data_IF_922322543700
#
_entry.id   IF_922322543700
#
_cell.length_a   1.000
_cell.length_b   1.000
_cell.length_c   1.000
_cell.angle_alpha   90.00
_cell.angle_beta   90.00
_cell.angle_gamma   90.00
#
_symmetry.space_group_name_H-M   'P 1'
#
loop_
_entity.id
_entity.type
_entity.pdbx_description
1 polymer ?
#
# COMPACT_ATOMS: atom_id res chain seq x y z
N UNK A 1 -11.48 -0.34 8.69
CA UNK A 1 -10.99 0.51 9.26
C UNK A 1 -9.94 1.25 8.41
N UNK A 2 -10.02 2.43 8.47
CA UNK A 2 -9.27 3.30 7.22
C UNK A 2 -7.65 3.57 8.20
N UNK A 3 -6.78 4.05 7.52
CA UNK A 3 -5.45 4.38 8.65
C UNK A 3 -4.81 5.11 7.76
N UNK A 4 -4.61 6.25 8.47
CA UNK A 4 -3.73 7.42 8.28
C UNK A 4 -1.94 6.86 8.23
N UNK A 5 -1.63 7.21 6.78
CA UNK A 5 -0.28 6.79 6.45
C UNK A 5 0.99 7.93 6.28
N UNK A 6 0.45 9.57 6.07
CA UNK A 6 1.10 10.53 6.54
C UNK A 6 3.08 10.21 7.72
N UNK A 7 2.63 9.74 8.35
CA UNK A 7 3.98 9.37 9.23
C UNK A 7 4.68 8.69 8.31
N UNK A 8 4.29 7.34 8.20
CA UNK A 8 5.25 6.48 7.07
C UNK A 8 5.38 7.09 6.22
N UNK A 9 5.27 7.57 5.14
CA UNK A 9 5.61 8.17 3.95
C UNK A 9 6.70 8.94 4.07
N UNK A 10 6.48 10.13 5.52
CA UNK A 10 7.37 11.12 5.51
C UNK A 10 8.58 10.32 6.31
N UNK A 11 8.39 9.40 6.87
CA UNK A 11 9.51 8.30 7.79
C UNK A 11 10.51 7.68 6.30
N UNK A 12 9.72 7.32 5.38
CA UNK A 12 10.55 6.26 4.70
C UNK A 12 11.78 7.29 3.72
N UNK A 13 11.37 8.47 3.45
CA UNK A 13 12.18 9.42 2.70
C UNK A 13 12.81 10.60 3.47
N UNK A 14 12.51 10.24 5.05
CA UNK A 14 13.23 11.59 6.04
C UNK A 14 12.99 12.82 5.82
N UNK A 15 11.82 12.82 5.66
CA UNK A 15 10.93 13.93 5.41
C UNK A 15 10.99 14.56 6.51
N UNK A 16 11.03 16.02 7.30
CA UNK A 16 10.83 16.99 8.22
C UNK A 16 9.55 17.34 7.80
N UNK A 17 9.09 17.69 9.37
CA UNK A 17 7.34 18.46 9.64
C UNK A 17 7.66 19.58 8.82
N UNK A 18 9.15 20.31 8.67
CA UNK A 18 9.43 22.03 8.37
C UNK A 18 9.34 21.90 6.67
N UNK A 19 10.30 20.88 6.57
CA UNK A 19 10.49 20.71 4.99
C UNK A 19 9.26 20.53 4.11
N UNK A 20 7.91 19.79 4.84
CA UNK A 20 6.71 19.39 4.10
C UNK A 20 5.40 20.60 4.45
N UNK A 21 5.71 21.30 5.23
CA UNK A 21 5.13 22.52 5.73
C UNK A 21 5.59 23.32 4.56
N UNK A 22 6.47 23.81 3.99
CA UNK A 22 7.38 24.75 3.22
C UNK A 22 6.60 24.28 1.63
N UNK A 23 6.79 23.15 1.64
CA UNK A 23 6.26 22.39 0.11
C UNK A 23 5.37 22.64 0.12
N UNK A 24 4.05 22.49 1.16
CA UNK A 24 2.50 22.14 0.96
C UNK A 24 2.14 23.92 1.35
N UNK A 25 2.73 24.49 1.79
CA UNK A 25 1.81 25.87 2.32
C UNK A 25 1.50 25.75 3.58
N UNK A 26 1.08 24.42 4.23
CA UNK A 26 0.82 24.55 5.27
C UNK A 26 1.04 24.78 6.63
N UNK A 27 0.72 25.45 7.48
CA UNK A 27 1.02 25.72 8.92
C UNK A 27 1.88 24.54 9.41
N UNK A 28 3.02 24.45 9.79
CA UNK A 28 3.75 23.39 10.70
C UNK A 28 2.95 22.28 11.91
N UNK A 29 2.46 23.08 12.65
CA UNK A 29 1.20 22.75 13.49
C UNK A 29 0.21 22.20 12.92
N UNK A 30 -0.03 22.40 11.86
CA UNK A 30 -1.04 21.80 11.39
C UNK A 30 -0.65 20.13 10.25
N UNK A 31 0.59 20.63 9.81
CA UNK A 31 1.68 19.08 9.55
C UNK A 31 1.71 18.32 10.57
N UNK A 32 1.69 18.54 11.33
CA UNK A 32 1.95 17.87 13.21
C UNK A 32 1.03 17.29 13.43
N UNK A 33 -0.50 18.11 13.44
CA UNK A 33 -1.04 17.53 13.70
C UNK A 33 -1.98 16.12 12.90
N UNK A 34 -1.62 17.00 11.43
CA UNK A 34 -1.99 15.38 10.55
C UNK A 34 -1.05 14.48 10.27
N UNK A 35 0.30 14.93 11.09
CA UNK A 35 0.70 13.23 11.37
C UNK A 35 1.27 12.54 12.19
N UNK A 36 0.32 13.17 13.21
CA UNK A 36 0.48 12.51 14.55
C UNK A 36 -0.84 11.81 14.34
N UNK A 37 -2.30 12.37 14.25
CA UNK A 37 -3.65 11.59 13.70
C UNK A 37 -3.50 10.28 12.98
N UNK A 38 -4.19 9.59 14.06
CA UNK A 38 -3.56 8.20 13.30
C UNK A 38 -5.14 7.47 12.72
N UNK A 39 -5.89 8.35 12.32
CA UNK A 39 -7.16 8.34 11.72
C UNK A 39 -7.51 9.84 12.15
N UNK A 40 -8.20 10.01 10.53
CA UNK A 40 -8.72 11.68 9.85
C UNK A 40 -10.00 11.50 9.34
N UNK A 41 -10.52 12.04 10.57
CA UNK A 41 -12.41 12.28 10.50
C UNK A 41 -12.64 13.14 9.17
N UNK A 42 -12.00 13.89 9.06
CA UNK A 42 -12.09 15.52 8.04
C UNK A 42 -10.72 15.79 7.59
N UNK A 43 -10.45 15.93 6.02
CA UNK A 43 -9.51 16.76 5.21
C UNK A 43 -10.43 17.14 4.00
N UNK A 44 -9.48 18.33 4.17
CA UNK A 44 -9.93 18.95 2.70
C UNK A 44 -9.49 18.72 1.62
N UNK A 45 -10.11 18.13 0.51
CA UNK A 45 -9.35 18.12 -0.61
C UNK A 45 -8.46 18.74 -1.32
N UNK A 46 -8.45 20.39 -0.76
CA UNK A 46 -7.25 21.16 -0.76
C UNK A 46 -5.59 20.73 -0.25
N UNK A 47 -6.65 20.55 0.63
CA UNK A 47 -5.04 20.15 2.22
C UNK A 47 -4.69 18.66 1.47
N UNK A 48 -5.60 17.72 0.97
CA UNK A 48 -4.94 16.22 0.35
C UNK A 48 -4.23 16.80 -0.84
N UNK A 49 -4.80 17.23 -1.60
CA UNK A 49 -3.69 18.19 -3.03
C UNK A 49 -2.36 18.50 -2.60
N UNK A 50 -2.15 19.27 -1.73
CA UNK A 50 -1.51 20.12 -1.15
C UNK A 50 -0.18 19.20 -0.86
N UNK A 51 -0.72 17.92 0.18
CA UNK A 51 0.06 17.80 0.91
C UNK A 51 0.53 16.47 -0.35
N UNK A 52 0.29 15.86 -1.46
CA UNK A 52 0.36 15.00 -2.10
C UNK A 52 1.47 15.27 -3.08
N UNK A 53 1.50 16.68 -3.78
CA UNK A 53 2.12 17.73 -4.65
C UNK A 53 3.10 17.76 -3.64
N UNK A 54 3.33 17.88 -2.36
CA UNK A 54 4.95 18.56 -1.72
C UNK A 54 5.39 17.34 -1.44
N UNK A 55 4.65 16.11 -1.43
CA UNK A 55 5.34 14.70 -0.93
C UNK A 55 5.82 14.51 -2.05
N UNK A 56 5.24 14.09 -3.39
CA UNK A 56 5.82 14.56 -4.56
C UNK A 56 6.81 15.13 -4.98
N UNK A 57 6.89 16.65 -4.33
CA UNK A 57 8.29 17.12 -4.99
C UNK A 57 9.42 16.67 -3.73
N UNK A 58 9.04 16.23 -2.74
CA UNK A 58 10.37 15.92 -1.54
C UNK A 58 10.63 14.43 -2.05
N UNK A 59 9.84 13.37 -2.52
CA UNK A 59 10.34 12.01 -2.86
C UNK A 59 11.22 12.66 -4.17
N UNK A 60 10.78 12.95 -4.98
CA UNK A 60 11.66 13.81 -6.05
C UNK A 60 13.24 14.68 -5.64
N UNK A 61 12.93 15.01 -4.81
CA UNK A 61 14.45 15.72 -4.15
C UNK A 61 15.46 14.78 -3.72
N UNK A 62 15.09 13.58 -3.15
CA UNK A 62 15.50 12.53 -2.52
C UNK A 62 15.87 11.49 -3.82
N UNK A 63 15.72 11.87 -4.77
CA UNK A 63 16.25 10.56 -6.02
C UNK A 63 14.98 9.74 -6.15
N UNK A 64 13.99 9.73 -5.72
CA UNK A 64 13.02 8.89 -6.28
C UNK A 64 11.77 9.71 -7.10
N UNK A 65 11.10 8.74 -8.26
CA UNK A 65 10.36 9.53 -9.18
C UNK A 65 8.91 9.28 -8.99
N UNK A 66 8.45 8.68 -7.75
CA UNK A 66 7.26 8.02 -7.09
C UNK A 66 6.42 9.45 -6.86
N UNK A 67 5.07 9.42 -7.58
CA UNK A 67 4.04 10.16 -7.73
C UNK A 67 3.47 9.64 -6.47
N UNK A 68 3.40 11.08 -5.46
CA UNK A 68 2.38 10.44 -4.27
C UNK A 68 0.75 10.75 -4.34
N UNK A 69 0.20 9.93 -4.52
CA UNK A 69 -1.17 9.75 -4.83
C UNK A 69 -2.30 9.95 -3.26
N UNK A 70 -3.35 9.92 -3.22
CA UNK A 70 -4.23 10.05 -2.38
C UNK A 70 -4.33 8.63 -1.97
N UNK A 71 -4.02 7.99 -2.41
CA UNK A 71 -3.97 6.26 -2.08
C UNK A 71 -3.57 5.55 -1.30
N UNK A 72 -1.90 6.63 -1.55
CA UNK A 72 -0.80 6.11 -0.76
C UNK A 72 -0.97 6.85 0.72
N UNK A 73 -1.57 7.86 0.51
CA UNK A 73 -1.84 8.61 2.11
C UNK A 73 -3.28 7.68 3.22
N UNK A 74 -3.92 6.69 2.40
CA UNK A 74 -4.66 6.19 3.33
C UNK A 74 -4.53 4.54 3.09
N UNK A 75 -4.80 3.66 3.85
CA UNK A 75 -4.86 2.25 4.05
C UNK A 75 -6.25 1.89 4.30
N UNK A 76 -6.97 0.80 3.18
CA UNK A 76 -7.94 0.52 3.96
C UNK A 76 -8.29 -0.87 4.21
N UNK A 77 -8.70 -1.55 5.60
CA UNK A 77 -9.07 -2.70 5.96
C UNK A 77 -10.54 -3.33 5.82
N UNK A 78 -10.71 -3.82 5.29
CA UNK A 78 -12.19 -4.69 5.67
C UNK A 78 -12.67 -5.39 7.16
N UNK A 79 -13.00 -4.48 7.79
CA UNK A 79 -13.78 -4.58 9.73
C UNK A 79 -14.36 -6.07 9.25
N UNK A 80 -14.90 -7.08 8.35
CA UNK A 80 -15.38 -7.96 8.61
C UNK A 80 -17.05 -7.66 8.74
N UNK A 81 -17.75 -8.85 8.46
CA UNK A 81 -19.46 -8.85 9.19
C UNK A 81 -19.19 -9.49 10.08
N UNK A 82 -18.34 -9.08 11.35
CA UNK A 82 -17.79 -9.77 12.69
C UNK A 82 -18.01 -11.22 12.57
N UNK A 83 -17.27 -11.98 11.60
CA UNK A 83 -16.86 -13.77 11.52
C UNK A 83 -14.99 -13.80 12.59
N UNK A 84 -15.44 -13.49 13.51
CA UNK A 84 -14.16 -13.56 14.58
C UNK A 84 -13.13 -15.17 14.58
N UNK A 85 -13.53 -15.78 13.27
CA UNK A 85 -12.65 -16.83 12.17
C UNK A 85 -12.04 -16.54 12.00
N UNK A 86 -11.56 -15.78 11.31
CA UNK A 86 -10.25 -15.38 10.31
C UNK A 86 -9.46 -14.79 10.55
N UNK A 87 -8.27 -15.41 11.80
CA UNK A 87 -7.25 -15.31 12.38
C UNK A 87 -6.39 -15.70 11.21
N UNK A 88 -5.13 -15.07 10.65
CA UNK A 88 -3.80 -15.98 10.98
C UNK A 88 -4.06 -16.47 9.49
N UNK A 89 -3.60 -15.34 7.96
CA UNK A 89 -2.87 -15.25 6.90
C UNK A 89 -1.49 -14.91 7.25
N UNK A 90 -0.86 -15.80 8.51
CA UNK A 90 0.49 -15.47 8.05
C UNK A 90 1.33 -16.25 7.38
N UNK A 91 2.01 -15.22 6.54
CA UNK A 91 3.62 -15.33 6.42
C UNK A 91 4.19 -16.87 5.65
N UNK A 92 3.94 -17.61 5.05
CA UNK A 92 4.45 -18.37 4.34
C UNK A 92 5.85 -18.24 3.99
N UNK A 93 6.51 -18.16 5.27
CA UNK A 93 8.29 -18.35 5.13
C UNK A 93 8.43 -19.34 4.16
N UNK A 94 9.15 -19.22 3.21
CA UNK A 94 9.82 -20.25 2.05
C UNK A 94 10.64 -21.21 3.14
N UNK A 95 10.38 -22.34 3.72
CA UNK A 95 11.23 -23.45 3.96
C UNK A 95 11.82 -24.59 3.56
N UNK A 96 13.06 -24.08 3.08
CA UNK A 96 13.63 -25.52 1.71
C UNK A 96 14.25 -26.40 2.86
N UNK A 97 13.62 -27.61 2.50
CA UNK A 97 14.10 -28.88 3.01
C UNK A 97 15.10 -29.62 2.12
N UNK A 98 16.29 -29.91 2.52
CA UNK A 98 17.46 -30.13 2.44
C UNK A 98 17.11 -31.73 1.79
N UNK A 99 17.61 -31.91 0.96
CA UNK A 99 18.40 -33.12 -0.19
C UNK A 99 18.54 -34.45 0.89
N UNK A 100 17.75 -35.64 0.97
CA UNK A 100 17.79 -37.12 0.82
C UNK A 100 17.27 -38.07 -0.09
N UNK A 101 18.27 -38.75 -1.37
CA UNK A 101 18.15 -39.31 -2.43
C UNK A 101 16.97 -40.54 -1.59
N UNK A 102 16.59 -41.62 -1.95
CA UNK A 102 16.63 -41.65 -3.80
C UNK A 102 15.64 -43.39 -3.55
N UNK A 103 13.89 -43.43 -4.35
CA UNK A 103 14.05 -44.79 -5.05
C UNK A 103 12.66 -44.42 -5.70
N UNK A 104 13.19 -44.18 -7.20
CA UNK A 104 11.65 -44.19 -7.97
C UNK A 104 11.31 -45.47 -8.55
N UNK A 105 10.54 -45.45 -10.09
CA UNK A 105 9.47 -44.98 -9.90
C UNK A 105 8.02 -45.74 -10.08
N UNK A 106 6.86 -44.79 -10.37
CA UNK A 106 5.59 -45.25 -11.24
C UNK A 106 4.38 -44.40 -10.79
N UNK A 107 4.79 -43.75 -12.04
CA UNK A 107 3.60 -43.29 -13.00
C UNK A 107 3.22 -41.50 -12.64
N UNK A 108 3.54 -40.99 -13.86
CA UNK A 108 3.10 -39.76 -14.08
C UNK A 108 1.73 -39.45 -14.53
N UNK A 109 0.80 -38.40 -14.32
CA UNK A 109 0.45 -37.34 -15.29
C UNK A 109 -0.53 -36.34 -14.59
N UNK A 110 0.13 -35.11 -14.83
CA UNK A 110 0.04 -34.09 -14.59
C UNK A 110 -1.38 -33.33 -14.97
N UNK A 111 -2.18 -32.56 -13.97
CA UNK A 111 -3.42 -31.58 -14.92
C UNK A 111 -3.01 -30.09 -14.00
N UNK A 112 -2.58 -29.51 -14.44
CA UNK A 112 -2.47 -27.68 -14.33
C UNK A 112 -4.04 -27.60 -14.52
N UNK A 113 -4.25 -26.59 -13.30
CA UNK A 113 -5.78 -25.92 -13.44
C UNK A 113 -5.29 -24.65 -13.67
N UNK A 114 -5.28 -23.89 -14.92
CA UNK A 114 -4.90 -22.55 -15.40
C UNK A 114 -6.48 -21.99 -15.34
N UNK A 115 -6.47 -20.52 -14.59
CA UNK A 115 -7.83 -20.40 -14.79
C UNK A 115 -7.95 -19.28 -16.28
N UNK A 116 -9.03 -19.08 -17.24
CA UNK A 116 -9.40 -18.63 -18.11
C UNK A 116 -10.23 -17.42 -18.18
N UNK A 117 -9.83 -16.47 -18.37
CA UNK A 117 -10.92 -15.20 -18.14
C UNK A 117 -11.06 -15.27 -19.68
N UNK A 118 -12.93 -14.65 -19.74
CA UNK A 118 -13.05 -14.57 -20.94
C UNK A 118 -13.42 -13.29 -21.00
N UNK A 119 -12.85 -12.33 -22.32
CA UNK A 119 -13.10 -11.19 -22.51
C UNK A 119 -14.16 -11.28 -23.34
N UNK A 120 -14.88 -10.21 -23.03
CA UNK A 120 -16.40 -9.77 -24.28
C UNK A 120 -16.15 -9.54 -25.51
N UNK A 121 -16.65 -10.03 -26.32
CA UNK A 121 -16.16 -9.60 -27.48
C UNK A 121 -17.22 -8.33 -27.92
N UNK A 122 -16.51 -7.79 -28.66
CA UNK A 122 -16.76 -6.39 -29.80
C UNK A 122 -17.63 -6.80 -30.75
N UNK A 123 -18.89 -6.53 -30.78
CA UNK A 123 -19.67 -6.40 -31.90
C UNK A 123 -19.82 -5.05 -32.43
N UNK A 124 -19.41 -5.25 -33.97
CA UNK A 124 -18.95 -4.35 -35.48
C UNK A 124 -19.95 -4.71 -36.00
N UNK A 125 -20.60 -3.44 -36.55
CA UNK A 125 -21.80 -3.41 -37.61
C UNK A 125 -21.44 -1.59 -37.83
#
# INVERSE_FOLDING_TARGET
MIRWRLRILMAEKKISNKELALLSGIHPTSISKLKNADEIEQISGRVLNNLCNALTKAYHAKGDERIITPGDLFDYTYDGDGDPGYADIQSVAIEKPKNRHSHNPGKSDNANAQVFWLLPDKEAS
#
